data_IF_298979487007
#
_entry.id   IF_298979487007
#
_cell.length_a   1.000
_cell.length_b   1.000
_cell.length_c   1.000
_cell.angle_alpha   90.00
_cell.angle_beta   90.00
_cell.angle_gamma   90.00
#
_symmetry.space_group_name_H-M   'P 1'
#
loop_
_entity.id
_entity.type
_entity.pdbx_description
1 polymer ?
#
# COMPACT_ATOMS: atom_id res chain seq x y z
N UNK A 1 35.15 2.70 30.98
CA UNK A 1 34.08 4.06 31.92
C UNK A 1 33.38 4.09 29.76
N UNK A 2 33.92 4.85 29.43
CA UNK A 2 33.24 5.40 27.70
C UNK A 2 32.01 4.51 27.56
N UNK A 3 32.13 3.12 27.92
CA UNK A 3 30.87 2.14 27.30
C UNK A 3 29.73 2.32 27.86
N UNK A 4 30.02 2.21 29.23
CA UNK A 4 28.75 2.65 30.42
C UNK A 4 28.24 3.68 30.17
N UNK A 5 29.10 5.09 29.93
CA UNK A 5 28.24 6.13 29.79
C UNK A 5 27.27 6.01 28.12
N UNK A 6 27.99 5.09 26.97
CA UNK A 6 27.06 5.75 26.23
C UNK A 6 25.58 4.36 26.60
N UNK A 7 25.55 3.51 27.36
CA UNK A 7 24.68 2.62 27.61
C UNK A 7 23.98 3.29 28.47
N UNK A 8 24.22 4.11 29.43
CA UNK A 8 23.04 4.81 30.33
C UNK A 8 22.15 6.33 29.10
N UNK A 9 23.28 6.39 28.21
CA UNK A 9 22.46 7.79 26.81
C UNK A 9 21.35 6.98 26.44
N UNK A 10 21.78 5.77 25.71
CA UNK A 10 20.81 4.60 24.85
C UNK A 10 19.61 4.75 25.91
N UNK A 11 19.84 3.99 26.80
CA UNK A 11 18.91 3.72 27.84
C UNK A 11 17.59 4.69 28.17
N UNK A 12 18.11 6.20 28.71
CA UNK A 12 17.55 7.00 28.68
C UNK A 12 16.79 7.65 27.77
N UNK A 13 17.20 7.41 25.99
CA UNK A 13 16.59 7.52 24.79
C UNK A 13 15.54 6.60 24.81
N UNK A 14 15.41 5.22 24.80
CA UNK A 14 14.39 4.59 25.03
C UNK A 14 13.47 4.85 25.80
N UNK A 15 13.82 5.60 27.09
CA UNK A 15 12.44 5.21 28.23
C UNK A 15 12.00 6.60 27.57
N UNK A 16 12.45 7.86 27.06
CA UNK A 16 11.80 9.44 26.06
C UNK A 16 10.83 8.61 24.56
N UNK A 17 11.45 7.53 23.85
CA UNK A 17 10.62 6.93 22.75
C UNK A 17 9.50 6.27 23.18
N UNK A 18 9.60 5.19 24.76
CA UNK A 18 8.76 4.69 24.74
C UNK A 18 7.59 5.80 25.49
N UNK A 19 7.91 6.78 26.12
CA UNK A 19 6.97 7.40 26.74
C UNK A 19 5.85 8.43 25.55
N UNK A 20 6.81 9.01 24.74
CA UNK A 20 6.55 9.61 23.11
C UNK A 20 5.50 8.86 22.90
N UNK A 21 5.64 7.27 22.46
CA UNK A 21 5.27 6.55 21.76
C UNK A 21 4.11 6.49 22.59
N UNK A 22 3.64 6.38 23.76
CA UNK A 22 2.72 6.17 24.86
C UNK A 22 1.62 7.33 24.11
N UNK A 23 2.29 8.69 24.63
CA UNK A 23 1.48 9.60 24.42
C UNK A 23 0.73 10.16 22.90
N UNK A 24 1.65 9.69 21.54
CA UNK A 24 0.68 9.78 20.21
C UNK A 24 -0.19 8.44 20.15
N UNK A 25 0.09 7.27 20.93
CA UNK A 25 -0.82 6.63 20.67
C UNK A 25 -2.23 6.68 21.22
N UNK A 26 -2.00 7.29 22.52
CA UNK A 26 -3.45 8.14 23.08
C UNK A 26 -3.80 9.22 22.47
N UNK A 27 -3.31 9.87 21.50
CA UNK A 27 -3.31 10.96 21.22
C UNK A 27 -4.37 10.43 19.19
N UNK A 28 -3.67 9.62 18.95
CA UNK A 28 -4.83 8.90 17.82
C UNK A 28 -5.99 8.29 18.37
N UNK A 29 -6.03 7.21 19.50
CA UNK A 29 -7.03 6.73 20.05
C UNK A 29 -7.88 7.34 20.53
N UNK A 30 -7.81 9.06 20.83
CA UNK A 30 -8.86 9.49 21.18
C UNK A 30 -9.54 10.75 20.19
N UNK A 31 -8.76 10.70 18.79
CA UNK A 31 -9.90 11.07 17.76
C UNK A 31 -10.60 9.95 17.04
N UNK A 32 -9.66 8.80 16.82
CA UNK A 32 -10.52 7.70 16.61
C UNK A 32 -11.67 7.64 17.32
N UNK A 33 -11.94 7.42 18.58
CA UNK A 33 -13.30 7.26 18.88
C UNK A 33 -14.24 8.53 18.94
N UNK A 34 -14.00 9.95 18.44
CA UNK A 34 -14.36 11.13 18.34
C UNK A 34 -15.35 10.61 17.65
N UNK A 35 -14.50 10.68 16.17
CA UNK A 35 -14.65 10.48 14.72
C UNK A 35 -15.76 8.74 14.55
N UNK A 36 -15.44 7.75 15.64
CA UNK A 36 -16.59 6.17 15.85
C UNK A 36 -17.74 7.37 16.55
N UNK A 37 -17.84 7.48 17.19
CA UNK A 37 -18.98 8.00 17.81
C UNK A 37 -19.89 9.00 17.18
N UNK A 38 -18.86 10.72 16.46
CA UNK A 38 -19.62 11.18 15.06
C UNK A 38 -20.29 10.04 14.12
N UNK A 39 -19.95 9.17 13.49
CA UNK A 39 -20.49 8.32 12.56
C UNK A 39 -21.72 7.12 13.37
N UNK A 40 -21.07 7.16 14.60
CA UNK A 40 -22.66 6.62 14.98
C UNK A 40 -23.97 7.90 15.48
N UNK A 41 -23.61 9.04 16.05
CA UNK A 41 -24.72 10.06 16.07
C UNK A 41 -25.43 10.30 14.92
N UNK A 42 -24.40 10.39 13.70
CA UNK A 42 -25.60 10.77 12.58
C UNK A 42 -26.61 10.19 11.96
N UNK A 43 -26.80 9.07 12.84
CA UNK A 43 -28.20 8.27 12.52
C UNK A 43 -28.96 8.47 13.06
N UNK A 44 -29.35 9.61 14.04
CA UNK A 44 -30.40 9.42 14.86
C UNK A 44 -30.84 11.29 15.62
N UNK A 45 -30.54 12.00 14.66
CA UNK A 45 -30.83 13.62 14.68
C UNK A 45 -31.99 14.38 13.60
N UNK A 46 -32.23 13.10 13.16
CA UNK A 46 -33.12 13.82 12.70
C UNK A 46 -34.62 14.33 13.17
N UNK A 47 -34.40 14.60 14.20
CA UNK A 47 -36.12 14.68 15.10
C UNK A 47 -36.49 16.09 14.50
N UNK A 48 -37.54 16.27 13.55
CA UNK A 48 -38.62 16.29 13.62
C UNK A 48 -39.44 17.82 14.28
N UNK A 49 -38.68 18.53 13.25
CA UNK A 49 -39.52 20.03 12.78
C UNK A 49 -41.17 19.73 12.59
N UNK A 50 -41.83 19.56 13.67
CA UNK A 50 -43.50 19.52 13.53
C UNK A 50 -44.13 20.40 12.75
N UNK A 51 -44.42 20.73 11.70
CA UNK A 51 -45.44 21.74 11.40
C UNK A 51 -46.26 20.97 10.07
N UNK A 52 -47.38 20.43 10.81
CA UNK A 52 -48.49 19.62 10.01
C UNK A 52 -48.87 19.52 8.83
N UNK A 53 -49.00 18.85 8.68
CA UNK A 53 -50.06 18.18 7.65
C UNK A 53 -51.12 18.62 6.66
N UNK A 54 -51.05 18.13 5.13
CA UNK A 54 -51.52 16.91 5.05
C UNK A 54 -51.14 16.39 3.70
N UNK A 55 -50.76 15.00 3.56
CA UNK A 55 -51.08 13.96 2.49
C UNK A 55 -51.62 14.51 1.07
N UNK A 56 -50.74 14.34 0.19
CA UNK A 56 -50.70 14.61 -1.28
C UNK A 56 -49.66 14.31 -1.60
N UNK A 57 -50.11 12.33 -2.36
CA UNK A 57 -48.77 11.69 -3.19
C UNK A 57 -47.94 12.85 -3.87
N UNK A 58 -46.59 12.45 -4.26
CA UNK A 58 -46.37 13.45 -5.19
C UNK A 58 -46.28 12.35 -6.76
N UNK A 59 -47.47 12.80 -6.78
CA UNK A 59 -47.34 12.28 -8.76
C UNK A 59 -46.37 12.68 -9.23
N UNK A 60 -45.17 11.43 -9.75
CA UNK A 60 -44.23 12.11 -10.71
C UNK A 60 -43.84 13.13 -11.63
N UNK A 61 -43.45 14.13 -10.52
CA UNK A 61 -43.29 15.93 -11.07
C UNK A 61 -41.92 15.75 -11.96
N UNK A 62 -41.95 15.78 -13.38
CA UNK A 62 -41.11 15.97 -14.06
C UNK A 62 -40.30 17.35 -13.53
N UNK A 63 -39.17 17.55 -13.07
CA UNK A 63 -38.16 18.35 -12.51
C UNK A 63 -37.86 19.07 -13.58
N UNK A 64 -39.07 20.29 -13.79
CA UNK A 64 -38.74 21.62 -14.44
C UNK A 64 -37.80 22.25 -13.88
N UNK A 65 -36.64 22.44 -14.27
CA UNK A 65 -34.96 23.36 -14.17
C UNK A 65 -36.40 24.73 -14.22
N UNK A 66 -37.02 25.17 -13.12
CA UNK A 66 -37.42 26.08 -13.09
C UNK A 66 -36.40 26.95 -13.01
N UNK A 67 -36.26 28.02 -14.41
CA UNK A 67 -35.36 28.75 -14.26
C UNK A 67 -35.26 30.23 -13.01
N UNK A 68 -35.02 29.90 -11.68
CA UNK A 68 -34.81 30.97 -10.64
C UNK A 68 -33.72 31.23 -11.27
N UNK A 69 -34.45 32.93 -11.09
CA UNK A 69 -33.54 33.60 -11.62
C UNK A 69 -32.51 34.17 -10.64
N UNK A 70 -31.42 34.18 -11.35
CA UNK A 70 -30.00 34.50 -9.89
C UNK A 70 -30.21 35.46 -9.09
N UNK A 71 -30.48 35.45 -7.57
CA UNK A 71 -30.88 36.71 -7.40
C UNK A 71 -28.75 37.47 -7.73
N UNK A 72 -28.76 38.47 -7.47
CA UNK A 72 -27.59 39.22 -7.84
C UNK A 72 -26.88 38.70 -6.60
N UNK A 73 -27.09 38.94 -5.14
CA UNK A 73 -26.41 38.10 -4.34
C UNK A 73 -25.45 36.85 -4.14
N UNK A 74 -26.48 35.64 -5.00
CA UNK A 74 -25.96 34.83 -5.57
C UNK A 74 -25.01 34.72 -6.28
N UNK A 75 -25.09 35.36 -7.55
CA UNK A 75 -23.89 35.23 -8.71
C UNK A 75 -22.93 35.47 -8.26
N UNK A 76 -22.78 36.97 -6.89
CA UNK A 76 -21.35 37.30 -6.34
C UNK A 76 -20.82 36.20 -6.13
N UNK A 77 -21.65 35.62 -4.72
CA UNK A 77 -21.37 34.09 -4.28
C UNK A 77 -20.57 33.19 -4.78
N UNK A 78 -21.57 32.83 -6.60
CA UNK A 78 -20.65 31.81 -7.05
C UNK A 78 -19.45 32.00 -7.41
N UNK A 79 -19.00 33.52 -7.95
CA UNK A 79 -18.10 34.23 -8.59
C UNK A 79 -16.82 33.99 -7.30
N UNK A 80 -17.19 34.40 -6.22
CA UNK A 80 -16.30 34.38 -5.30
C UNK A 80 -15.91 32.63 -4.64
N UNK A 81 -16.63 31.90 -4.92
CA UNK A 81 -16.96 30.08 -4.54
C UNK A 81 -15.96 29.88 -5.55
N UNK A 82 -15.82 30.44 -6.91
CA UNK A 82 -15.24 30.22 -8.54
C UNK A 82 -13.50 30.46 -7.85
N UNK A 83 -13.24 32.04 -7.42
CA UNK A 83 -11.95 32.42 -7.41
C UNK A 83 -11.00 31.88 -6.19
N UNK A 84 -11.91 31.31 -5.26
CA UNK A 84 -11.24 30.45 -3.87
C UNK A 84 -11.08 29.21 -4.81
N UNK A 85 -11.77 28.64 -5.38
CA UNK A 85 -11.71 27.44 -5.84
C UNK A 85 -10.13 26.89 -6.67
N UNK A 86 -10.21 28.51 -7.52
CA UNK A 86 -8.80 28.48 -8.71
C UNK A 86 -7.69 28.96 -7.46
N UNK A 87 -7.72 29.82 -6.53
CA UNK A 87 -6.87 30.00 -5.83
C UNK A 87 -6.13 28.70 -4.68
N UNK A 88 -6.56 27.72 -4.50
CA UNK A 88 -6.46 26.68 -3.75
C UNK A 88 -6.47 25.83 -4.76
N UNK A 89 -6.50 25.41 -5.65
CA UNK A 89 -5.78 24.76 -6.70
C UNK A 89 -4.31 25.60 -7.04
N UNK A 90 -4.23 26.05 -7.10
CA UNK A 90 -2.70 27.08 -7.66
C UNK A 90 -1.98 26.85 -6.36
N UNK A 91 -2.90 26.96 -5.32
CA UNK A 91 -1.50 27.16 -3.93
C UNK A 91 -1.38 25.42 -4.16
N UNK A 92 -2.56 24.54 -3.68
CA UNK A 92 -2.05 23.33 -4.44
C UNK A 92 -0.79 22.72 -5.24
N UNK A 93 -0.99 22.90 -6.25
CA UNK A 93 -0.19 22.62 -7.67
C UNK A 93 1.59 23.62 -7.27
N UNK A 94 1.91 24.55 -6.61
CA UNK A 94 2.56 24.98 -6.25
C UNK A 94 3.34 24.28 -4.76
N UNK A 95 2.53 23.91 -3.81
CA UNK A 95 2.87 22.77 -3.37
C UNK A 95 3.61 21.62 -3.76
N UNK A 96 2.76 21.25 -4.68
CA UNK A 96 3.25 19.55 -5.13
C UNK A 96 4.55 20.22 -5.80
N UNK A 97 4.54 21.42 -6.69
CA UNK A 97 6.11 21.15 -7.68
C UNK A 97 7.16 22.19 -6.29
N UNK A 98 7.07 22.51 -4.84
CA UNK A 98 7.92 22.62 -4.22
C UNK A 98 8.62 21.15 -3.72
N UNK A 99 7.25 20.24 -3.44
CA UNK A 99 7.59 18.56 -3.45
C UNK A 99 8.32 17.81 -3.81
N UNK A 100 8.36 18.41 -5.36
CA UNK A 100 8.98 17.63 -6.19
C UNK A 100 10.37 18.18 -6.57
N UNK A 101 10.74 19.28 -6.15
CA UNK A 101 11.81 20.03 -6.30
C UNK A 101 12.67 19.53 -4.74
N UNK A 102 11.85 19.16 -3.53
CA UNK A 102 12.82 18.68 -2.26
C UNK A 102 12.77 17.65 -2.66
N UNK A 103 12.17 16.43 -3.21
CA UNK A 103 12.61 15.29 -3.46
C UNK A 103 13.72 15.26 -4.84
N UNK A 104 13.60 15.84 -5.42
CA UNK A 104 14.93 15.93 -7.31
C UNK A 104 16.29 16.19 -6.05
N UNK A 105 16.16 17.08 -5.50
CA UNK A 105 17.62 17.77 -4.47
C UNK A 105 18.06 16.46 -3.51
N UNK A 106 16.96 15.89 -2.82
CA UNK A 106 17.45 14.39 -2.19
C UNK A 106 18.07 13.59 -3.51
N UNK A 107 17.40 13.57 -4.13
CA UNK A 107 18.16 12.27 -5.05
C UNK A 107 19.39 12.57 -5.63
N UNK A 108 19.55 14.12 -5.71
CA UNK A 108 21.18 14.51 -5.97
C UNK A 108 21.84 14.34 -4.77
N UNK A 109 21.60 14.77 -3.71
CA UNK A 109 22.51 14.80 -2.52
C UNK A 109 22.62 13.15 -1.79
N UNK A 110 21.99 12.10 -2.31
CA UNK A 110 21.49 10.90 -1.74
C UNK A 110 22.56 9.99 -2.55
N UNK A 111 22.76 10.57 -3.71
CA UNK A 111 23.82 10.13 -4.81
C UNK A 111 25.38 10.10 -3.94
N UNK A 112 26.05 9.07 -4.01
CA UNK A 112 27.41 9.44 -3.84
C UNK A 112 28.39 9.81 -4.83
N UNK A 113 29.56 11.05 -4.89
CA UNK A 113 29.62 11.46 -6.21
C UNK A 113 30.78 10.47 -6.42
N UNK A 114 30.20 9.85 -7.39
CA UNK A 114 31.11 8.23 -7.97
C UNK A 114 32.05 8.80 -8.58
N UNK A 115 33.26 8.99 -7.89
CA UNK A 115 34.58 9.00 -8.04
C UNK A 115 35.01 8.39 -8.71
N UNK A 116 34.83 8.25 -10.39
CA UNK A 116 36.04 7.46 -11.04
C UNK A 116 37.11 7.71 -10.91
N UNK A 117 37.95 6.55 -9.96
CA UNK A 117 38.92 6.31 -9.41
C UNK A 117 39.68 5.91 -10.98
N UNK A 118 40.24 6.93 -11.67
CA UNK A 118 41.38 6.29 -12.68
C UNK A 118 42.09 5.32 -12.35
N UNK A 119 41.69 3.79 -12.87
CA UNK A 119 42.61 2.62 -12.63
C UNK A 119 43.76 2.96 -13.83
N UNK A 120 44.66 4.04 -14.04
CA UNK A 120 45.52 3.84 -15.10
C UNK A 120 46.50 2.60 -14.66
N UNK A 121 46.75 1.89 -15.80
CA UNK A 121 48.36 1.50 -15.49
C UNK A 121 47.77 -0.35 -15.62
N UNK A 122 47.97 -1.13 -16.53
CA UNK A 122 48.73 -2.39 -17.20
C UNK A 122 48.00 -3.07 -18.34
N UNK A 123 47.84 -2.56 -19.41
CA UNK A 123 48.48 -3.39 -20.37
C UNK A 123 48.10 -5.23 -20.42
N UNK A 124 47.41 -5.70 -20.91
CA UNK A 124 47.30 -6.60 -22.03
C UNK A 124 46.56 -6.56 -23.47
N UNK A 125 47.16 -6.51 -24.49
CA UNK A 125 46.68 -6.99 -25.51
C UNK A 125 45.22 -6.73 -26.28
N UNK A 126 45.05 -6.64 -26.97
CA UNK A 126 43.70 -6.31 -28.06
C UNK A 126 43.83 -7.30 -28.79
N UNK A 127 43.17 -8.49 -28.87
CA UNK A 127 43.25 -9.58 -30.22
C UNK A 127 41.99 -9.55 -30.69
N UNK A 128 42.22 -8.82 -32.13
CA UNK A 128 41.18 -8.75 -32.71
C UNK A 128 39.82 -8.21 -33.14
N UNK A 129 39.63 -7.45 -32.92
CA UNK A 129 38.52 -6.76 -33.56
C UNK A 129 37.92 -7.19 -35.41
N UNK A 130 36.77 -8.10 -35.24
CA UNK A 130 36.38 -8.81 -36.69
C UNK A 130 34.68 -8.79 -36.15
N UNK A 131 34.17 -7.22 -36.00
CA UNK A 131 32.51 -7.47 -36.12
C UNK A 131 32.20 -6.89 -36.96
N UNK A 132 31.37 -7.39 -38.15
CA UNK A 132 30.78 -7.55 -39.54
C UNK A 132 29.47 -6.75 -38.48
N UNK A 133 29.06 -5.75 -39.44
CA UNK A 133 27.73 -4.57 -39.02
C UNK A 133 26.76 -4.97 -40.05
N UNK A 134 25.99 -6.02 -39.41
CA UNK A 134 24.75 -5.99 -40.20
C UNK A 134 23.89 -5.09 -39.99
N UNK A 135 22.92 -3.87 -40.49
CA UNK A 135 22.20 -3.16 -39.48
C UNK A 135 20.57 -3.97 -39.87
N UNK A 136 20.21 -4.12 -38.21
CA UNK A 136 18.44 -4.16 -38.24
C UNK A 136 18.02 -3.44 -37.29
N UNK A 137 16.93 -3.04 -37.31
CA UNK A 137 16.22 -2.23 -36.30
C UNK A 137 16.07 -2.88 -34.74
N UNK A 138 15.50 -2.60 -33.76
CA UNK A 138 14.78 -3.31 -32.55
C UNK A 138 15.36 -2.64 -31.43
N UNK A 139 14.43 -1.96 -30.44
CA UNK A 139 15.14 -1.69 -28.74
C UNK A 139 15.56 -2.86 -28.22
N UNK A 140 16.44 -2.42 -27.52
CA UNK A 140 16.66 -3.75 -25.99
C UNK A 140 16.30 -2.47 -24.69
N UNK A 141 15.59 -2.77 -24.39
CA UNK A 141 15.34 -3.17 -22.58
C UNK A 141 16.93 -2.77 -21.91
N UNK A 142 16.17 -2.60 -20.28
CA UNK A 142 17.39 -2.15 -19.20
C UNK A 142 18.88 -2.67 -19.21
N UNK A 143 19.62 -1.65 -18.53
CA UNK A 143 20.09 -2.28 -17.04
C UNK A 143 19.82 -1.19 -15.81
N UNK A 144 19.94 -1.95 -15.14
CA UNK A 144 19.69 -2.16 -13.73
C UNK A 144 20.99 -1.32 -12.81
N UNK A 145 20.84 -1.14 -11.62
CA UNK A 145 22.17 -0.95 -9.99
C UNK A 145 21.78 0.72 -9.70
N UNK A 146 21.73 0.66 -8.54
CA UNK A 146 22.36 -0.32 -7.40
C UNK A 146 21.02 0.67 -6.44
N UNK A 147 20.61 -0.55 -5.57
CA UNK A 147 19.88 0.08 -4.71
C UNK A 147 19.68 -1.60 -3.47
N UNK A 148 20.21 -1.18 -2.48
CA UNK A 148 19.96 -1.80 -1.08
C UNK A 148 20.89 -3.34 -0.93
N UNK A 149 21.53 -3.10 0.27
CA UNK A 149 22.24 -4.73 1.02
C UNK A 149 21.58 -5.57 1.82
N UNK A 150 20.09 -5.77 0.29
CA UNK A 150 19.33 -6.79 1.09
C UNK A 150 18.74 -7.27 0.07
N UNK A 151 18.47 -8.96 -0.40
CA UNK A 151 18.22 -9.91 -1.69
C UNK A 151 16.59 -8.87 -1.77
N UNK A 152 16.21 -8.56 -2.66
CA UNK A 152 14.89 -7.64 -3.53
C UNK A 152 14.37 -8.92 -3.47
N UNK A 153 13.59 -9.75 -2.94
CA UNK A 153 12.74 -11.17 -3.39
C UNK A 153 11.54 -10.51 -4.24
N UNK A 154 11.48 -10.37 -5.11
CA UNK A 154 10.21 -10.53 -6.04
C UNK A 154 9.11 -11.43 -6.06
N UNK A 155 7.81 -11.32 -5.60
CA UNK A 155 7.16 -12.37 -5.98
C UNK A 155 6.28 -12.00 -6.56
N UNK A 156 5.93 -13.23 -7.64
CA UNK A 156 5.27 -13.23 -9.19
C UNK A 156 4.23 -13.80 -8.66
N UNK A 157 2.93 -13.65 -9.07
CA UNK A 157 1.19 -13.67 -9.07
C UNK A 157 0.65 -15.12 -8.74
N UNK A 158 1.89 -16.56 -8.75
CA UNK A 158 1.10 -17.89 -8.99
C UNK A 158 2.53 -18.70 -8.48
N UNK A 159 3.04 -18.38 -7.45
CA UNK A 159 4.48 -19.27 -6.80
C UNK A 159 3.97 -20.68 -6.19
N UNK A 160 4.11 -21.35 -6.21
CA UNK A 160 4.11 -22.86 -5.48
C UNK A 160 5.41 -22.33 -4.09
N UNK A 161 5.41 -23.20 -3.33
CA UNK A 161 6.24 -23.06 -1.84
C UNK A 161 7.71 -23.34 -2.61
N UNK A 162 7.74 -24.65 -3.37
CA UNK A 162 9.04 -25.34 -3.94
C UNK A 162 9.54 -24.34 -5.48
N UNK A 163 8.64 -23.80 -5.43
CA UNK A 163 9.52 -22.95 -7.02
C UNK A 163 10.12 -21.49 -6.14
N UNK A 164 9.67 -20.88 -4.98
CA UNK A 164 9.79 -19.64 -4.22
C UNK A 164 11.33 -19.74 -3.45
N UNK A 165 11.12 -21.31 -2.95
CA UNK A 165 12.22 -21.69 -2.05
C UNK A 165 13.59 -21.94 -2.90
N UNK A 166 13.30 -22.28 -4.23
CA UNK A 166 14.47 -22.59 -5.20
C UNK A 166 14.99 -21.40 -5.44
N UNK A 167 14.18 -20.79 -5.44
CA UNK A 167 14.38 -18.92 -6.39
C UNK A 167 15.62 -17.84 -5.07
N UNK A 168 15.05 -18.07 -3.75
CA UNK A 168 15.47 -17.33 -2.58
C UNK A 168 16.77 -18.01 -2.28
N UNK A 169 16.68 -19.48 -2.45
CA UNK A 169 17.79 -20.35 -2.23
C UNK A 169 19.22 -19.86 -3.31
N UNK A 170 18.84 -19.86 -4.80
CA UNK A 170 19.44 -19.37 -5.97
C UNK A 170 20.32 -17.89 -5.69
N UNK A 171 19.46 -16.97 -5.25
CA UNK A 171 19.77 -15.89 -4.44
C UNK A 171 20.76 -15.47 -3.73
N UNK A 172 20.52 -16.12 -2.53
CA UNK A 172 21.10 -16.57 -1.40
C UNK A 172 22.58 -16.94 -1.85
N UNK A 173 22.34 -18.31 -2.66
CA UNK A 173 23.79 -18.78 -3.16
C UNK A 173 25.01 -17.62 -3.95
N UNK A 174 24.10 -17.16 -4.41
CA UNK A 174 25.19 -15.78 -4.86
C UNK A 174 25.67 -14.75 -3.70
N UNK A 175 25.58 -15.07 -2.56
CA UNK A 175 26.01 -14.08 -1.54
C UNK A 175 27.52 -14.44 -1.34
N UNK A 176 27.98 -13.25 -0.90
CA UNK A 176 29.57 -13.62 -0.19
C UNK A 176 29.25 -14.15 1.25
N UNK A 177 30.17 -15.24 1.42
CA UNK A 177 30.27 -15.83 3.08
C UNK A 177 30.20 -14.93 3.96
N UNK A 178 30.97 -13.39 3.89
CA UNK A 178 30.52 -12.54 5.50
C UNK A 178 29.28 -12.24 5.43
N UNK A 179 28.33 -12.29 3.93
CA UNK A 179 26.51 -11.69 3.97
C UNK A 179 26.01 -12.35 3.99
N UNK A 180 26.22 -13.97 4.35
CA UNK A 180 25.57 -15.21 4.57
C UNK A 180 25.40 -15.01 5.97
N UNK A 181 26.82 -15.39 6.53
CA UNK A 181 27.28 -15.33 7.83
C UNK A 181 26.62 -14.27 8.75
N UNK A 182 26.18 -13.03 8.12
CA UNK A 182 25.52 -12.10 8.92
C UNK A 182 24.26 -12.57 8.70
N UNK A 183 23.67 -12.86 7.95
CA UNK A 183 22.03 -13.26 7.73
C UNK A 183 21.73 -14.50 9.12
N UNK A 184 22.81 -15.41 8.74
CA UNK A 184 22.61 -16.26 9.90
C UNK A 184 22.40 -15.91 10.92
N UNK A 185 23.58 -15.08 11.41
CA UNK A 185 23.48 -14.35 12.87
C UNK A 185 22.16 -13.54 12.90
N UNK A 186 21.55 -12.83 11.92
CA UNK A 186 20.23 -11.92 12.33
C UNK A 186 18.95 -13.25 12.25
N UNK A 187 19.48 -13.97 11.77
CA UNK A 187 18.05 -14.95 11.94
C UNK A 187 18.87 -16.25 13.44
N UNK A 188 19.84 -16.05 13.90
CA UNK A 188 19.79 -16.89 14.91
C UNK A 188 20.06 -18.97 14.73
N UNK A 189 21.05 -18.36 13.12
CA UNK A 189 21.14 -20.29 12.96
C UNK A 189 22.70 -19.94 13.09
N UNK A 190 22.99 -20.85 12.73
CA UNK A 190 24.47 -21.87 13.09
C UNK A 190 25.44 -21.61 11.65
N UNK A 191 25.80 -20.98 10.96
CA UNK A 191 26.89 -20.96 9.64
C UNK A 191 27.25 -22.14 9.61
N UNK A 192 27.36 -22.86 8.64
CA UNK A 192 28.28 -24.16 8.36
C UNK A 192 28.55 -24.13 6.92
N UNK A 193 28.14 -24.24 5.69
CA UNK A 193 28.63 -24.00 4.66
C UNK A 193 27.49 -22.75 3.95
N UNK A 194 28.26 -22.19 2.90
CA UNK A 194 27.36 -21.10 1.90
C UNK A 194 25.93 -22.08 1.35
N UNK A 195 25.97 -23.24 0.44
CA UNK A 195 24.77 -23.94 0.50
C UNK A 195 24.42 -24.62 1.46
N UNK A 196 24.24 -25.19 2.43
CA UNK A 196 23.99 -25.28 3.92
C UNK A 196 23.35 -23.82 4.27
N UNK A 197 23.40 -23.26 4.37
CA UNK A 197 23.14 -21.94 5.21
C UNK A 197 22.11 -21.60 4.13
N UNK A 198 22.47 -21.00 2.77
CA UNK A 198 21.34 -20.43 2.22
C UNK A 198 20.13 -21.58 2.02
N UNK A 199 20.44 -22.67 2.01
CA UNK A 199 19.48 -23.50 2.61
C UNK A 199 18.41 -23.37 3.23
N UNK A 200 19.09 -23.51 4.83
CA UNK A 200 18.25 -23.43 6.08
C UNK A 200 17.45 -21.79 6.26
N UNK A 201 18.23 -21.01 5.46
CA UNK A 201 17.43 -19.32 5.23
C UNK A 201 16.47 -19.65 4.55
N UNK A 202 16.85 -20.23 3.58
CA UNK A 202 15.50 -20.35 2.25
C UNK A 202 14.22 -20.82 2.70
N UNK A 203 14.24 -21.93 3.21
CA UNK A 203 12.94 -22.72 4.29
C UNK A 203 12.66 -21.88 5.29
N UNK A 204 13.62 -20.79 5.88
CA UNK A 204 12.92 -19.77 6.99
C UNK A 204 12.54 -18.64 6.69
N UNK A 205 12.56 -18.15 4.99
CA UNK A 205 11.79 -17.00 4.96
C UNK A 205 10.32 -17.74 4.11
N UNK A 206 10.18 -18.84 3.67
CA UNK A 206 9.38 -19.21 3.17
C UNK A 206 8.73 -19.74 4.22
N UNK A 207 8.81 -19.94 5.20
CA UNK A 207 7.91 -20.13 6.60
C UNK A 207 7.39 -18.89 6.84
N UNK A 208 8.62 -17.91 6.46
CA UNK A 208 7.27 -16.78 6.99
C UNK A 208 7.08 -15.93 6.29
N UNK A 209 7.07 -15.57 4.77
CA UNK A 209 6.50 -15.14 3.61
C UNK A 209 4.95 -15.82 3.64
N UNK A 210 5.12 -17.08 3.04
CA UNK A 210 3.69 -17.71 2.69
C UNK A 210 2.63 -18.08 3.96
N UNK A 211 2.46 -17.88 5.05
CA UNK A 211 1.64 -18.12 5.94
C UNK A 211 1.04 -16.32 5.58
N UNK A 212 1.90 -15.54 5.22
CA UNK A 212 1.43 -14.13 5.33
C UNK A 212 0.61 -13.99 3.70
N UNK A 213 1.37 -14.53 2.62
CA UNK A 213 0.79 -14.45 1.23
C UNK A 213 -0.96 -15.26 1.70
N UNK A 214 -0.97 -15.80 2.08
CA UNK A 214 -1.85 -17.06 2.13
C UNK A 214 -3.32 -15.66 2.73
N UNK A 215 -3.05 -14.95 3.80
CA UNK A 215 -3.62 -14.08 4.30
C UNK A 215 -4.38 -12.69 3.48
N UNK A 216 -3.23 -12.68 2.77
CA UNK A 216 -3.20 -11.35 1.62
C UNK A 216 -4.79 -11.69 0.64
N UNK A 217 -4.23 -13.09 0.13
CA UNK A 217 -5.27 -13.77 -0.98
C UNK A 217 -6.49 -14.01 -0.36
N UNK A 218 -6.50 -14.12 0.54
CA UNK A 218 -8.30 -13.98 1.55
C UNK A 218 -8.67 -12.56 1.20
N UNK A 219 -8.20 -12.18 1.90
CA UNK A 219 -8.57 -10.51 1.36
C UNK A 219 -9.13 -9.66 0.55
N UNK A 220 -7.96 -10.33 -0.47
CA UNK A 220 -8.43 -10.08 -2.14
C UNK A 220 -9.61 -10.43 -2.85
N UNK A 221 -10.15 -11.83 -2.20
CA UNK A 221 -10.92 -12.60 -3.23
C UNK A 221 -12.11 -12.41 -2.62
N UNK A 222 -12.13 -11.80 -1.20
CA UNK A 222 -13.67 -11.05 -0.23
C UNK A 222 -13.95 -9.72 -0.88
N UNK A 223 -12.85 -9.40 -1.73
CA UNK A 223 -13.11 -7.60 -2.55
C UNK A 223 -14.23 -7.89 -3.85
N UNK A 224 -13.51 -8.76 -4.64
CA UNK A 224 -13.92 -9.30 -6.04
C UNK A 224 -15.36 -9.93 -6.04
N UNK A 225 -15.88 -10.33 -4.69
CA UNK A 225 -17.00 -10.99 -5.11
C UNK A 225 -18.19 -9.83 -4.00
N UNK A 226 -18.78 -8.89 -4.97
CA UNK A 226 -19.88 -7.89 -4.64
C UNK A 226 -19.87 -6.41 -4.75
N UNK A 227 -20.21 -6.96 -6.54
CA UNK A 227 -20.76 -5.61 -7.35
C UNK A 227 -21.47 -5.81 -8.61
N UNK A 228 -22.30 -7.56 -8.70
CA UNK A 228 -23.08 -7.63 -9.52
C UNK A 228 -24.08 -8.32 -9.26
N UNK A 229 -25.12 -7.50 -9.04
CA UNK A 229 -26.59 -8.28 -8.91
C UNK A 229 -27.78 -7.10 -8.85
N UNK A 230 -27.82 -6.43 -9.47
CA UNK A 230 -29.30 -5.61 -10.06
C UNK A 230 -29.56 -6.91 -11.04
N UNK A 231 -30.62 -8.00 -10.08
CA UNK A 231 -31.82 -8.70 -10.49
C UNK A 231 -32.88 -8.90 -9.66
N UNK A 232 -33.92 -7.58 -10.19
CA UNK A 232 -35.39 -7.92 -9.41
C UNK A 232 -36.09 -8.75 -10.13
N UNK A 233 -36.45 -9.80 -8.75
CA UNK A 233 -37.70 -10.73 -9.42
C UNK A 233 -39.01 -10.63 -8.46
N UNK A 234 -39.85 -10.03 -9.33
CA UNK A 234 -41.47 -9.43 -8.81
C UNK A 234 -41.56 -11.26 -8.52
N UNK A 235 -42.30 -11.59 -7.74
CA UNK A 235 -42.71 -12.83 -7.42
C UNK A 235 -44.25 -12.02 -6.68
N UNK A 236 -44.87 -12.11 -7.20
CA UNK A 236 -46.81 -12.09 -6.81
C UNK A 236 -47.28 -12.88 -6.42
N UNK A 237 -47.80 -12.43 -5.40
CA UNK A 237 -48.58 -13.31 -4.00
C UNK A 237 -49.47 -14.52 -4.36
N UNK A 238 -49.00 -15.66 -3.64
CA UNK A 238 -50.39 -16.75 -3.61
C UNK A 238 -50.65 -17.48 -2.02
N UNK A 239 -51.78 -16.81 -0.97
CA UNK A 239 -51.74 -17.12 -0.10
C UNK A 239 -52.13 -18.77 0.12
N UNK A 240 -52.33 -19.10 1.51
CA UNK A 240 -51.78 -20.58 1.40
C UNK A 240 -53.60 -21.47 1.47
N UNK A 241 -52.70 -22.53 1.13
CA UNK A 241 -53.79 -23.80 0.72
C UNK A 241 -53.50 -24.78 1.82
N UNK A 242 -54.95 -25.37 2.62
CA UNK A 242 -54.38 -26.30 3.44
C UNK A 242 -54.40 -27.87 2.90
N UNK A 243 -53.96 -28.54 3.30
CA UNK A 243 -54.36 -30.17 4.30
C UNK A 243 -53.43 -30.66 4.48
N UNK A 244 -52.93 -31.04 5.81
CA UNK A 244 -53.84 -32.30 6.52
C UNK A 244 -53.28 -33.68 5.96
N UNK A 245 -52.40 -34.53 7.29
CA UNK A 245 -52.69 -35.62 7.75
C UNK A 245 -51.97 -36.33 6.96
N UNK A 246 -51.14 -37.80 7.08
CA UNK A 246 -51.06 -37.89 8.18
C UNK A 246 -49.86 -39.51 8.30
N UNK A 247 -49.36 -39.96 9.50
CA UNK A 247 -49.25 -41.35 9.61
C UNK A 247 -48.36 -42.05 8.77
N UNK A 248 -47.36 -42.71 9.13
CA UNK A 248 -47.19 -43.65 9.45
C UNK A 248 -45.75 -44.29 9.80
N UNK A 249 -45.32 -45.26 10.79
CA UNK A 249 -44.54 -45.92 11.42
C UNK A 249 -43.27 -46.69 10.32
N UNK A 250 -42.06 -46.75 10.16
CA UNK A 250 -41.24 -47.36 10.80
C UNK A 250 -40.11 -47.50 11.01
#
# INVERSE_FOLDING_TARGET
>A
MKIVMRIRLADKEIDLLKQENIALSKGIIEPTEEVNALKKGEKRSAKDVTEKSPLVEPARVKLRVVDRELTPGEITKMADAYKRLHDDKDYAEREVAALKERINRLKIQTSPPVVKRRFALRSMQPTNLRKKTTHLAGEPEEDTEAESSRPKVRFEKRETKSTFTKRVFLELSKLRTNEIEKLCLEEGLAYTTIRGSATDLAERYVGVAFPRLRQTLVMEEEKEVGEDDDESVDIVGGEPSNRAEEVSDC
#
